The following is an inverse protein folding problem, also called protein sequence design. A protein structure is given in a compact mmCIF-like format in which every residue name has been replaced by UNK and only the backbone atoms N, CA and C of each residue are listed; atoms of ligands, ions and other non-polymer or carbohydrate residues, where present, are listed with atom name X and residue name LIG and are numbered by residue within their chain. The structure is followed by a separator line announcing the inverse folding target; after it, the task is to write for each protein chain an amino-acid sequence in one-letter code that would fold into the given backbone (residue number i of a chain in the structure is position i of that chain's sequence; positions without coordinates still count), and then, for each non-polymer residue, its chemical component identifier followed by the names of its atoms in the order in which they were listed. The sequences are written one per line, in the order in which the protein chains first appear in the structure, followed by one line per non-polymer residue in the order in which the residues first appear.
data_IF_706333267733
#
_entry.id   IF_706333267733
#
_cell.length_a   1.000
_cell.length_b   1.000
_cell.length_c   1.000
_cell.angle_alpha   90.00
_cell.angle_beta   90.00
_cell.angle_gamma   90.00
#
_symmetry.space_group_name_H-M   'P 1'
#
loop_
_entity.id
_entity.type
_entity.pdbx_description
1 polymer ?
#
# COMPACT_ATOMS: atom_id res chain seq x y z
N UNK A 1 10.71 8.93 -19.40
CA UNK A 1 9.10 8.67 -20.14
C UNK A 1 8.17 8.77 -19.20
N UNK A 2 6.78 9.49 -19.90
CA UNK A 2 5.62 9.20 -19.29
C UNK A 2 4.75 8.13 -18.89
N UNK A 3 3.72 7.96 -18.08
CA UNK A 3 2.47 7.01 -18.13
C UNK A 3 2.21 6.46 -19.68
N UNK A 4 1.75 7.16 -20.95
CA UNK A 4 1.36 6.96 -21.83
C UNK A 4 2.33 6.11 -22.18
N UNK A 5 3.64 6.82 -22.48
CA UNK A 5 4.44 6.16 -23.27
C UNK A 5 5.18 4.72 -23.08
N UNK A 6 5.24 4.73 -21.53
CA UNK A 6 5.72 3.62 -20.67
C UNK A 6 4.54 2.63 -21.32
N UNK A 7 2.92 2.78 -21.58
CA UNK A 7 2.48 1.48 -21.26
C UNK A 7 2.27 1.35 -23.03
N UNK A 8 2.44 2.14 -24.19
CA UNK A 8 2.53 2.11 -25.57
C UNK A 8 3.73 1.90 -26.01
N UNK A 9 4.90 1.23 -25.19
CA UNK A 9 6.34 0.79 -25.69
C UNK A 9 6.06 -0.72 -25.69
N UNK A 10 5.08 -1.48 -25.38
CA UNK A 10 4.80 -2.86 -25.23
C UNK A 10 4.39 -3.22 -26.77
N UNK A 11 4.79 -4.46 -27.23
CA UNK A 11 4.40 -5.08 -28.77
C UNK A 11 3.58 -6.18 -27.86
N UNK A 12 2.61 -6.76 -28.82
CA UNK A 12 1.85 -7.32 -28.14
C UNK A 12 2.35 -8.79 -27.77
N UNK A 13 3.21 -9.56 -28.28
CA UNK A 13 4.36 -10.02 -28.22
C UNK A 13 5.21 -10.05 -27.21
N UNK A 14 5.08 -8.97 -26.82
CA UNK A 14 6.42 -9.07 -25.58
C UNK A 14 5.23 -9.23 -24.52
N UNK A 15 4.24 -8.57 -24.48
CA UNK A 15 3.66 -8.78 -23.50
C UNK A 15 3.28 -10.02 -23.11
N UNK A 16 2.83 -11.09 -24.29
CA UNK A 16 2.62 -12.13 -24.03
C UNK A 16 3.66 -13.07 -23.84
N UNK A 17 5.02 -13.12 -24.23
CA UNK A 17 6.02 -13.78 -23.66
C UNK A 17 5.94 -13.59 -22.16
N UNK A 18 5.89 -12.52 -21.87
CA UNK A 18 5.96 -11.89 -20.35
C UNK A 18 4.99 -12.70 -19.54
N UNK A 19 3.83 -12.72 -19.42
CA UNK A 19 2.46 -13.25 -19.03
C UNK A 19 2.64 -14.78 -19.41
N UNK A 20 3.22 -15.17 -20.44
CA UNK A 20 3.03 -16.70 -20.38
C UNK A 20 4.44 -17.44 -19.63
N UNK A 21 5.53 -17.14 -19.57
CA UNK A 21 6.48 -17.12 -18.58
C UNK A 21 6.29 -16.73 -17.02
N UNK A 22 5.39 -16.08 -16.51
CA UNK A 22 5.11 -15.77 -15.24
C UNK A 22 4.08 -16.72 -14.88
N UNK A 23 2.65 -17.11 -16.23
CA UNK A 23 2.15 -18.27 -15.86
C UNK A 23 2.42 -19.55 -15.48
N UNK A 24 4.14 -19.95 -16.50
CA UNK A 24 4.85 -20.67 -15.74
C UNK A 24 5.54 -20.96 -14.09
N UNK A 25 5.61 -19.69 -13.58
CA UNK A 25 6.14 -19.86 -12.20
C UNK A 25 5.26 -18.82 -11.04
N UNK A 26 4.37 -18.66 -11.18
CA UNK A 26 3.24 -18.28 -10.38
C UNK A 26 2.47 -18.94 -9.65
N UNK A 27 2.10 -18.78 -8.51
CA UNK A 27 0.55 -19.76 -8.42
C UNK A 27 0.99 -20.93 -7.34
N UNK A 28 -0.21 -21.92 -6.71
CA UNK A 28 0.42 -22.95 -5.87
C UNK A 28 0.67 -24.24 -6.85
N UNK A 29 0.20 -24.58 -7.87
CA UNK A 29 0.14 -25.26 -8.44
C UNK A 29 1.57 -25.75 -9.04
N UNK A 30 2.66 -24.55 -9.25
CA UNK A 30 4.15 -23.93 -10.07
C UNK A 30 4.94 -24.48 -8.37
N UNK A 31 4.62 -24.47 -6.94
CA UNK A 31 5.89 -24.94 -5.96
C UNK A 31 7.00 -25.70 -6.04
N UNK A 32 6.59 -26.34 -6.90
CA UNK A 32 7.58 -27.98 -7.15
C UNK A 32 8.61 -27.92 -8.36
N UNK A 33 8.65 -26.29 -8.83
CA UNK A 33 9.46 -26.22 -9.66
C UNK A 33 10.69 -25.31 -9.10
N UNK A 34 11.61 -26.09 -9.64
CA UNK A 34 13.89 -25.94 -8.93
C UNK A 34 13.38 -24.07 -9.35
N UNK A 35 12.88 -24.03 -10.58
CA UNK A 35 13.69 -22.63 -11.21
C UNK A 35 11.94 -21.67 -11.13
N UNK A 36 11.81 -20.70 -9.99
CA UNK A 36 10.52 -20.16 -10.45
C UNK A 36 11.06 -18.44 -10.44
N UNK A 37 11.65 -18.25 -10.99
CA UNK A 37 12.71 -16.64 -11.63
C UNK A 37 11.02 -16.08 -11.75
N UNK A 38 11.53 -14.85 -11.76
CA UNK A 38 10.66 -13.64 -12.29
C UNK A 38 11.40 -13.81 -13.76
N UNK A 39 10.27 -13.48 -14.67
CA UNK A 39 11.13 -13.48 -16.36
C UNK A 39 11.78 -12.19 -16.77
N UNK A 40 12.23 -12.35 -17.25
CA UNK A 40 13.44 -11.06 -17.71
C UNK A 40 12.79 -9.91 -18.61
N UNK A 41 13.42 -8.52 -18.63
CA UNK A 41 12.54 -7.78 -19.55
C UNK A 41 12.75 -7.67 -20.51
N UNK A 42 12.17 -6.92 -21.47
CA UNK A 42 12.69 -6.82 -23.03
C UNK A 42 13.48 -5.52 -22.78
N UNK A 43 13.15 -4.88 -22.05
CA UNK A 43 13.86 -3.35 -21.75
C UNK A 43 15.21 -3.54 -20.72
N UNK A 44 15.81 -4.47 -20.41
CA UNK A 44 16.97 -4.03 -19.51
C UNK A 44 16.50 -4.07 -18.16
N UNK A 45 17.68 -2.62 -17.89
CA UNK A 45 17.52 -2.59 -16.27
C UNK A 45 17.21 -0.78 -16.67
N UNK A 46 16.53 -0.28 -15.66
CA UNK A 46 16.40 1.24 -15.27
C UNK A 46 17.71 1.31 -14.92
N UNK A 47 17.53 2.77 -14.59
CA UNK A 47 18.91 3.66 -13.88
C UNK A 47 18.85 3.55 -13.14
N UNK A 48 18.22 3.14 -12.21
CA UNK A 48 18.00 2.46 -10.95
C UNK A 48 18.56 0.79 -10.48
N UNK A 49 19.13 0.44 -11.55
CA UNK A 49 19.13 -1.21 -11.49
C UNK A 49 18.13 -1.93 -11.41
N UNK A 50 16.94 -1.37 -11.88
CA UNK A 50 15.81 -2.22 -11.44
C UNK A 50 15.32 -2.93 -12.92
N UNK A 51 15.13 -4.12 -12.67
CA UNK A 51 14.10 -4.43 -13.90
C UNK A 51 13.29 -3.85 -14.86
N UNK A 52 12.70 -3.45 -15.69
CA UNK A 52 12.74 -2.33 -16.32
C UNK A 52 11.05 -3.25 -16.82
N UNK A 53 9.84 -3.53 -15.77
CA UNK A 53 9.02 -3.66 -16.13
C UNK A 53 7.23 -2.79 -16.19
N UNK A 54 7.62 -1.55 -16.63
CA UNK A 54 7.08 -0.14 -16.30
C UNK A 54 6.17 0.02 -17.41
N UNK A 55 4.87 -0.52 -17.35
CA UNK A 55 3.55 -0.14 -18.38
C UNK A 55 3.39 -1.45 -18.76
N UNK A 56 3.40 -2.57 -18.26
CA UNK A 56 3.47 -3.77 -18.13
C UNK A 56 2.26 -3.89 -18.43
N UNK A 57 1.31 -4.97 -19.38
CA UNK A 57 0.20 -5.51 -18.72
C UNK A 57 0.41 -6.79 -18.59
N UNK A 58 -0.76 -7.23 -17.46
CA UNK A 58 -0.31 -8.75 -16.23
C UNK A 58 -1.52 -8.98 -16.11
N UNK A 59 -1.61 -10.05 -17.57
CA UNK A 59 -2.74 -11.38 -16.97
C UNK A 59 -2.73 -11.97 -15.76
N UNK A 60 -1.81 -12.15 -15.58
CA UNK A 60 -1.38 -13.30 -14.01
C UNK A 60 -1.64 -12.32 -13.00
N UNK A 61 -1.73 -12.98 -12.26
CA UNK A 61 -1.60 -12.79 -10.34
C UNK A 61 -0.30 -12.79 -10.08
N UNK A 62 0.45 -12.18 -9.73
CA UNK A 62 1.95 -12.54 -8.89
C UNK A 62 1.71 -13.46 -7.61
N UNK A 63 1.73 -14.46 -7.61
CA UNK A 63 1.51 -15.66 -6.92
C UNK A 63 2.31 -15.92 -5.80
N UNK A 64 2.84 -16.29 -5.14
CA UNK A 64 3.76 -17.25 -3.89
C UNK A 64 5.07 -17.31 -4.47
N UNK A 65 5.42 -16.16 -5.38
CA UNK A 65 6.94 -15.20 -5.59
C UNK A 65 7.99 -14.69 -4.43
N UNK A 66 8.79 -15.00 -5.10
CA UNK A 66 10.03 -14.30 -3.93
C UNK A 66 10.58 -13.32 -5.14
N UNK A 67 10.49 -12.44 -5.34
CA UNK A 67 11.38 -11.27 -6.02
C UNK A 67 12.02 -10.06 -5.87
N UNK A 68 12.88 -9.74 -6.19
CA UNK A 68 13.70 -8.52 -6.10
C UNK A 68 14.13 -7.37 -7.44
N UNK A 69 14.47 -6.49 -6.89
CA UNK A 69 15.14 -5.26 -7.88
C UNK A 69 13.77 -5.40 -8.77
N UNK A 70 13.02 -5.30 -9.35
CA UNK A 70 11.61 -5.24 -10.16
C UNK A 70 10.89 -3.82 -10.16
N UNK A 71 11.11 -3.12 -11.57
CA UNK A 71 10.23 -1.97 -11.64
C UNK A 71 8.81 -2.30 -12.29
N UNK A 72 7.64 -2.49 -11.59
CA UNK A 72 6.59 -2.73 -11.97
C UNK A 72 6.00 -1.45 -12.09
N UNK A 73 6.33 0.13 -12.21
CA UNK A 73 5.89 1.21 -12.15
C UNK A 73 4.45 1.68 -13.27
N UNK A 74 3.72 2.07 -12.73
CA UNK A 74 2.45 2.15 -13.77
C UNK A 74 2.15 0.61 -14.33
N UNK A 75 2.44 -0.49 -14.39
CA UNK A 75 1.97 -1.52 -14.54
C UNK A 75 0.55 -1.86 -14.71
N UNK A 76 -0.23 -2.24 -15.73
CA UNK A 76 -1.67 -2.57 -15.63
C UNK A 76 -1.96 -4.22 -15.13
N UNK A 77 -2.81 -4.45 -14.04
CA UNK A 77 -3.63 -5.50 -13.87
C UNK A 77 -4.65 -5.65 -13.81
N UNK A 78 -4.92 -7.00 -15.24
CA UNK A 78 -6.09 -7.61 -15.19
C UNK A 78 -7.28 -7.40 -14.65
N UNK A 79 -8.22 -8.20 -14.46
CA UNK A 79 -9.07 -8.32 -13.32
C UNK A 79 -9.08 -9.10 -12.05
N UNK A 80 -8.13 -10.33 -12.59
CA UNK A 80 -7.58 -11.18 -11.65
C UNK A 80 -6.24 -10.90 -11.22
N UNK A 81 -5.87 -10.16 -11.55
CA UNK A 81 -4.02 -9.44 -11.07
C UNK A 81 -3.95 -9.13 -9.68
N UNK A 82 -3.05 -9.74 -8.96
CA UNK A 82 -2.63 -8.92 -7.40
C UNK A 82 -1.51 -9.48 -6.92
N UNK A 83 -1.65 -9.19 -5.59
CA UNK A 83 -0.03 -9.14 -5.54
C UNK A 83 0.05 -10.20 -4.04
N UNK A 84 0.10 -11.44 -4.22
CA UNK A 84 -0.78 -12.42 -3.29
C UNK A 84 0.00 -13.28 -3.05
N UNK A 85 0.62 -13.45 -1.37
CA UNK A 85 1.25 -14.67 -0.92
C UNK A 85 2.86 -14.21 -1.58
N UNK A 86 3.07 -13.37 -1.77
CA UNK A 86 4.54 -13.34 -2.53
C UNK A 86 5.43 -12.43 -1.27
N UNK A 87 6.64 -12.21 -1.31
CA UNK A 87 7.92 -11.48 -1.05
C UNK A 87 8.30 -10.60 -2.21
N UNK A 88 8.39 -9.68 -1.67
CA UNK A 88 8.97 -8.48 -2.83
C UNK A 88 10.23 -7.65 -2.21
N UNK A 89 11.39 -7.26 -2.46
CA UNK A 89 12.43 -6.82 -1.90
C UNK A 89 12.90 -5.62 -3.24
N UNK A 90 13.69 -4.22 -2.54
CA UNK A 90 13.57 -3.21 -3.59
C UNK A 90 12.86 -3.39 -4.56
N UNK A 91 11.44 -3.24 -4.45
CA UNK A 91 10.48 -2.97 -5.88
C UNK A 91 10.04 -1.95 -6.26
N UNK A 92 9.36 -1.69 -7.24
CA UNK A 92 8.49 0.04 -7.91
C UNK A 92 7.42 -0.37 -8.11
N UNK A 93 6.18 -0.35 -7.32
CA UNK A 93 4.96 -0.03 -7.90
C UNK A 93 4.34 0.98 -8.01
N UNK A 94 5.04 2.00 -8.69
CA UNK A 94 4.41 3.65 -8.59
C UNK A 94 3.85 4.12 -9.63
N UNK A 95 2.63 5.07 -9.20
CA UNK A 95 1.33 4.81 -9.66
C UNK A 95 0.77 3.62 -10.25
N UNK A 96 0.76 2.28 -10.00
CA UNK A 96 -0.17 1.04 -9.93
C UNK A 96 -1.50 1.46 -9.92
N UNK A 97 -2.13 0.55 -10.57
CA UNK A 97 -3.63 0.79 -9.86
C UNK A 97 -4.10 -0.79 -9.44
N UNK A 98 -4.36 -1.20 -8.37
CA UNK A 98 -4.36 -2.32 -7.44
C UNK A 98 -5.99 -1.81 -6.79
N UNK A 99 -6.66 -1.49 -6.88
CA UNK A 99 -8.07 -0.64 -6.13
C UNK A 99 -8.84 -2.00 -6.02
N UNK A 100 -9.24 -2.48 -4.94
CA UNK A 100 -9.91 -3.86 -4.81
C UNK A 100 -9.09 -4.99 -4.50
N UNK A 101 -7.51 -5.27 -4.76
CA UNK A 101 -6.82 -6.44 -4.94
C UNK A 101 -6.21 -6.74 -3.53
N UNK A 102 -5.92 -7.83 -3.54
CA UNK A 102 -5.35 -8.16 -2.34
C UNK A 102 -3.82 -8.22 -2.60
N UNK A 103 -3.07 -7.38 -1.71
CA UNK A 103 -1.75 -7.57 -2.00
C UNK A 103 -1.19 -7.85 -0.41
N UNK A 104 -0.77 -9.23 -0.32
CA UNK A 104 -0.36 -10.26 0.77
C UNK A 104 1.00 -10.70 0.93
N UNK A 105 1.01 -10.97 2.13
CA UNK A 105 2.71 -11.17 2.68
C UNK A 105 3.48 -10.37 2.76
N UNK A 106 4.96 -10.18 2.17
CA UNK A 106 6.06 -9.14 2.86
C UNK A 106 6.44 -8.31 1.45
N UNK A 107 6.90 -6.84 2.22
CA UNK A 107 7.26 -6.00 1.01
C UNK A 107 8.45 -5.52 2.15
N UNK A 108 9.52 -5.40 1.73
CA UNK A 108 10.96 -4.71 2.12
C UNK A 108 11.44 -3.78 0.84
N UNK A 109 11.93 -2.69 1.12
CA UNK A 109 12.41 -1.38 0.66
C UNK A 109 11.38 -1.17 -0.38
N UNK A 110 9.93 -1.31 -0.94
CA UNK A 110 9.33 -1.44 -1.47
C UNK A 110 8.87 0.13 -1.65
N UNK A 111 8.55 0.80 -3.38
CA UNK A 111 7.92 1.50 -3.55
C UNK A 111 6.09 1.73 -4.03
N UNK A 112 5.87 2.50 -2.97
CA UNK A 112 4.07 2.70 -3.98
C UNK A 112 3.87 4.38 -4.42
N UNK A 113 4.53 5.06 -4.46
CA UNK A 113 4.34 5.96 -4.85
C UNK A 113 3.15 6.42 -5.73
N UNK A 114 2.40 7.15 -4.93
CA UNK A 114 1.09 7.48 -6.00
C UNK A 114 -0.05 6.14 -6.77
N UNK A 115 0.69 5.41 -5.91
CA UNK A 115 -0.08 4.20 -6.69
C UNK A 115 -1.94 4.50 -5.94
N UNK A 116 -2.43 3.85 -6.68
CA UNK A 116 -4.15 3.93 -6.41
C UNK A 116 -4.32 2.20 -5.64
N UNK A 117 -4.53 2.23 -4.21
CA UNK A 117 -4.59 0.77 -3.72
C UNK A 117 -6.01 1.08 -2.84
N UNK A 118 -7.46 1.84 -3.52
CA UNK A 118 -8.41 1.75 -2.90
C UNK A 118 -9.09 0.83 -2.70
N UNK A 119 -9.81 0.42 -1.42
CA UNK A 119 -10.23 -1.18 -1.31
C UNK A 119 -9.32 -2.28 -1.04
N UNK A 120 -7.57 -2.02 -1.45
CA UNK A 120 -7.50 -3.40 -1.42
C UNK A 120 -7.04 -3.92 0.37
N UNK A 121 -7.00 -5.09 0.05
CA UNK A 121 -6.59 -5.92 1.27
C UNK A 121 -5.23 -6.58 1.68
N UNK A 122 -4.71 -5.70 2.46
CA UNK A 122 -3.62 -5.86 3.05
C UNK A 122 -3.18 -7.14 3.91
N UNK A 123 -1.75 -7.58 3.56
CA UNK A 123 -1.51 -8.98 4.58
C UNK A 123 -0.59 -8.46 5.45
N UNK A 124 0.39 -9.75 6.10
CA UNK A 124 1.42 -9.64 6.88
C UNK A 124 2.09 -8.34 7.34
N UNK A 125 2.74 -8.03 6.06
CA UNK A 125 4.09 -7.21 6.90
C UNK A 125 4.35 -5.95 5.21
N UNK A 126 4.65 -4.56 5.46
CA UNK A 126 5.41 -3.79 5.10
C UNK A 126 6.74 -3.23 5.56
N UNK A 127 7.79 -3.47 5.40
CA UNK A 127 8.89 -2.68 6.17
C UNK A 127 9.67 -1.84 5.12
N UNK A 128 10.50 -0.76 5.07
CA UNK A 128 11.12 0.64 5.02
C UNK A 128 10.03 0.92 3.32
N UNK A 129 8.78 0.54 3.59
CA UNK A 129 8.02 0.95 2.54
C UNK A 129 6.98 2.50 2.10
N UNK A 130 7.48 2.94 0.42
CA UNK A 130 7.14 4.12 0.43
C UNK A 130 5.68 4.25 0.04
N UNK A 131 4.45 5.11 0.69
CA UNK A 131 3.01 4.81 0.09
C UNK A 131 3.09 6.71 0.47
N UNK A 132 4.00 7.43 -0.54
CA UNK A 132 3.50 8.74 -0.14
C UNK A 132 2.86 9.32 -1.64
N UNK A 133 1.88 10.12 -1.16
CA UNK A 133 0.76 10.38 -2.05
C UNK A 133 -0.20 9.33 -2.62
N UNK A 134 -0.25 7.92 -1.93
CA UNK A 134 -1.13 7.52 -2.43
C UNK A 134 -2.50 7.13 -1.82
N UNK A 135 -3.54 6.46 -2.84
CA UNK A 135 -4.94 6.42 -2.20
C UNK A 135 -4.91 5.26 -1.73
N UNK A 136 -4.71 5.11 -0.06
CA UNK A 136 -5.40 3.85 0.26
C UNK A 136 -6.58 3.97 0.79
N UNK A 137 -7.98 4.15 0.46
CA UNK A 137 -8.97 5.06 0.89
C UNK A 137 -9.80 3.63 0.84
N UNK A 138 -11.07 3.49 1.63
CA UNK A 138 -10.94 1.81 2.12
C UNK A 138 -10.56 0.62 2.02
N UNK A 139 -8.97 0.85 2.19
CA UNK A 139 -8.16 -0.62 2.31
C UNK A 139 -8.63 -1.06 3.81
N UNK A 140 -8.65 -2.64 3.77
CA UNK A 140 -8.57 -3.49 4.82
C UNK A 140 -7.24 -4.15 5.45
N UNK A 141 -7.09 -4.40 6.55
CA UNK A 141 -5.98 -5.21 7.27
C UNK A 141 -6.77 -5.50 8.42
N UNK A 142 -6.15 -6.57 8.51
CA UNK A 142 -5.85 -6.80 10.39
C UNK A 142 -4.72 -7.71 10.39
N UNK A 143 -4.22 -7.19 11.84
CA UNK A 143 -2.89 -7.96 12.15
C UNK A 143 -1.26 -7.67 11.29
N UNK A 144 -1.70 -6.51 10.64
CA UNK A 144 -0.76 -6.38 9.61
C UNK A 144 0.42 -5.57 10.54
N UNK A 145 1.74 -5.82 9.62
CA UNK A 145 2.73 -4.51 10.47
C UNK A 145 3.47 -3.99 9.31
N UNK A 146 3.57 -2.71 9.59
CA UNK A 146 4.04 -1.37 9.06
C UNK A 146 5.58 -1.18 10.08
N UNK A 147 6.24 -1.03 9.58
CA UNK A 147 7.77 -0.83 10.00
C UNK A 147 8.80 0.25 9.39
N UNK A 148 8.99 1.26 9.67
CA UNK A 148 9.67 2.49 9.32
C UNK A 148 9.30 2.81 7.06
N UNK A 149 7.67 2.73 7.44
CA UNK A 149 7.05 3.06 6.26
C UNK A 149 6.72 4.91 6.00
N UNK A 150 6.85 5.34 4.68
CA UNK A 150 6.26 6.61 4.57
C UNK A 150 4.80 6.67 4.41
N UNK A 151 3.85 7.51 4.86
CA UNK A 151 2.57 7.95 4.44
C UNK A 151 2.28 9.18 4.15
N UNK A 152 3.68 10.17 3.73
CA UNK A 152 3.04 11.50 3.59
C UNK A 152 2.31 11.73 2.62
N UNK A 153 1.23 12.22 2.87
CA UNK A 153 -0.11 13.04 1.97
C UNK A 153 -0.88 11.60 1.29
N UNK A 154 -0.47 10.49 2.29
CA UNK A 154 -1.74 9.32 2.07
C UNK A 154 -3.05 9.40 2.50
N UNK A 155 -4.15 9.07 1.15
CA UNK A 155 -5.29 9.05 1.92
C UNK A 155 -5.90 8.04 2.35
N UNK A 156 -6.20 7.64 3.80
CA UNK A 156 -6.56 6.19 4.55
C UNK A 156 -8.14 6.73 4.69
N UNK A 157 -8.67 7.68 3.91
CA UNK A 157 -10.17 7.79 4.39
C UNK A 157 -11.19 6.70 4.37
N UNK A 158 -11.70 6.07 5.74
CA UNK A 158 -12.66 4.86 5.66
C UNK A 158 -11.69 3.82 5.29
N UNK A 159 -10.57 3.89 5.74
CA UNK A 159 -9.71 2.45 5.77
C UNK A 159 -9.95 1.61 7.47
N UNK A 160 -9.88 0.47 6.95
CA UNK A 160 -10.54 -0.62 8.60
C UNK A 160 -8.38 -1.22 8.81
N UNK A 161 -8.19 -0.78 9.35
CA UNK A 161 -6.39 -1.41 9.68
C UNK A 161 -7.09 -1.43 11.04
N UNK A 162 -7.65 -2.55 11.19
CA UNK A 162 -7.35 -3.24 13.28
C UNK A 162 -6.45 -3.95 13.61
N UNK A 163 -6.52 -3.34 14.83
CA UNK A 163 -5.39 -4.71 15.53
C UNK A 163 -3.78 -4.74 14.69
N UNK A 164 -3.70 -3.44 13.58
CA UNK A 164 -2.30 -3.19 12.91
C UNK A 164 -1.62 -2.59 13.95
N UNK A 165 -0.26 -2.80 13.28
CA UNK A 165 1.05 -2.33 14.00
C UNK A 165 1.89 -0.86 12.99
N UNK A 166 2.07 0.18 13.56
CA UNK A 166 2.88 0.83 12.83
C UNK A 166 3.86 1.56 13.66
N UNK A 167 5.41 1.19 13.43
CA UNK A 167 6.30 1.36 13.80
C UNK A 167 7.24 2.13 13.44
N UNK A 168 7.90 3.45 13.93
CA UNK A 168 8.45 4.24 13.17
C UNK A 168 8.09 5.05 11.63
N UNK A 169 6.92 4.92 12.00
CA UNK A 169 6.24 5.36 10.77
C UNK A 169 6.03 6.75 10.25
N UNK A 170 6.03 7.61 8.96
CA UNK A 170 5.58 8.88 9.16
C UNK A 170 4.10 9.49 8.38
N UNK A 171 3.76 9.75 8.73
CA UNK A 171 2.18 10.29 8.78
C UNK A 171 1.74 11.77 8.29
N UNK A 172 2.85 12.70 8.24
CA UNK A 172 2.74 13.74 8.14
C UNK A 172 1.43 14.47 6.73
N UNK A 173 0.39 15.32 6.64
CA UNK A 173 -0.06 15.25 5.45
C UNK A 173 -1.37 13.97 5.32
N UNK A 174 -1.20 12.86 6.29
CA UNK A 174 -1.90 11.59 5.68
C UNK A 174 -3.53 12.15 6.21
N UNK A 175 -4.51 11.40 5.14
CA UNK A 175 -5.69 12.32 5.49
C UNK A 175 -6.46 10.74 6.56
N UNK A 176 -6.88 10.83 7.86
CA UNK A 176 -7.62 9.90 8.61
C UNK A 176 -8.60 9.95 8.49
N UNK A 177 -9.99 10.06 8.19
CA UNK A 177 -11.02 10.34 8.40
C UNK A 177 -12.04 9.03 8.00
N UNK A 178 -13.46 9.13 8.97
CA UNK A 178 -14.32 7.76 8.61
C UNK A 178 -13.93 6.44 8.56
N UNK A 179 -12.65 5.96 9.50
CA UNK A 179 -12.77 4.10 8.95
C UNK A 179 -12.07 4.02 10.47
N UNK A 180 -11.50 2.47 10.72
CA UNK A 180 -11.17 2.21 12.09
C UNK A 180 -9.83 1.71 12.05
N UNK A 181 -9.18 2.41 13.34
CA UNK A 181 -7.71 1.88 13.54
C UNK A 181 -7.72 1.22 14.82
N UNK A 182 -9.15 0.46 14.80
CA UNK A 182 -9.34 0.10 16.96
C UNK A 182 -8.30 -1.36 16.97
N UNK A 183 -8.04 -0.77 18.00
CA UNK A 183 -6.54 -2.12 18.57
C UNK A 183 -5.61 -1.69 18.57
N UNK A 184 -5.73 -1.04 17.61
CA UNK A 184 -3.79 -1.01 16.65
C UNK A 184 -2.90 -0.09 17.51
N UNK A 185 -1.65 -0.33 16.84
CA UNK A 185 -0.79 -0.06 18.15
C UNK A 185 0.47 0.96 17.15
N UNK A 186 0.92 1.60 17.46
CA UNK A 186 2.13 3.08 17.04
C UNK A 186 3.27 3.28 18.08
N UNK A 187 3.59 3.27 18.05
CA UNK A 187 5.06 2.86 18.27
C UNK A 187 6.24 4.29 17.09
N UNK A 188 6.93 5.19 18.16
CA UNK A 188 7.33 6.38 17.62
C UNK A 188 7.45 7.63 18.16
N UNK A 189 8.39 8.38 17.03
CA UNK A 189 7.70 9.97 17.82
C UNK A 189 6.57 10.80 17.62
N UNK A 190 6.14 11.91 18.88
CA UNK A 190 5.21 12.19 18.60
C UNK A 190 5.07 12.80 17.59
N UNK A 191 5.67 13.76 16.69
CA UNK A 191 5.99 14.46 15.64
C UNK A 191 5.45 13.56 14.62
N UNK A 192 5.54 12.15 14.61
CA UNK A 192 5.89 11.70 13.64
C UNK A 192 4.09 10.54 13.03
N UNK A 193 3.24 10.80 14.42
CA UNK A 193 1.76 10.35 14.56
C UNK A 193 1.02 10.90 13.79
N UNK A 194 -0.27 10.41 13.30
CA UNK A 194 -0.94 10.93 12.37
C UNK A 194 -1.94 11.95 13.48
N UNK A 195 -2.14 12.74 12.30
CA UNK A 195 -3.68 13.71 13.06
C UNK A 195 -4.61 12.49 13.07
N UNK A 196 -5.34 11.77 14.35
CA UNK A 196 -6.40 11.00 14.13
C UNK A 196 -7.55 11.37 13.49
N UNK A 197 -8.06 12.46 13.39
CA UNK A 197 -8.86 13.06 12.33
C UNK A 197 -10.43 12.26 13.09
N UNK A 198 -11.43 11.87 12.03
CA UNK A 198 -12.48 11.24 12.44
C UNK A 198 -12.36 9.51 12.64
N UNK A 199 -11.41 9.19 13.11
CA UNK A 199 -10.90 7.76 12.96
C UNK A 199 -11.25 7.11 14.33
N UNK A 200 -11.85 5.71 14.03
CA UNK A 200 -12.82 5.47 15.64
C UNK A 200 -10.99 4.55 15.71
N UNK A 201 -10.54 5.33 17.18
CA UNK A 201 -9.62 4.86 17.57
C UNK A 201 -9.67 3.84 19.00
N UNK A 202 -10.72 3.36 19.31
CA UNK A 202 -10.71 2.16 20.23
C UNK A 202 -9.53 1.33 20.49
N UNK A 203 -9.40 1.55 22.12
CA UNK A 203 -8.23 0.75 22.52
C UNK A 203 -6.75 0.88 21.68
N UNK A 204 -6.78 2.25 20.56
CA UNK A 204 -5.31 2.68 20.08
C UNK A 204 -4.39 2.52 20.98
N UNK A 205 -3.40 2.04 20.96
CA UNK A 205 -2.26 2.61 21.83
C UNK A 205 -1.05 3.14 21.22
N UNK A 206 -0.56 4.10 22.19
CA UNK A 206 0.80 5.02 21.65
C UNK A 206 2.31 4.44 22.49
N UNK A 207 3.20 4.27 22.12
CA UNK A 207 4.33 3.95 22.99
C UNK A 207 3.84 2.86 24.04
N UNK A 208 2.79 2.08 23.60
CA UNK A 208 2.51 1.21 24.42
C UNK A 208 1.88 1.42 25.81
N UNK A 209 1.20 2.61 25.77
CA UNK A 209 0.00 3.47 26.90
C UNK A 209 -1.29 3.39 25.51
N UNK A 210 -2.55 3.00 26.74
CA UNK A 210 -4.07 3.73 25.68
C UNK A 210 -3.75 5.12 24.97
N UNK A 211 -4.17 5.40 24.07
CA UNK A 211 -4.11 6.86 22.89
C UNK A 211 -5.57 7.40 24.18
N UNK A 212 -4.70 8.56 24.65
CA UNK A 212 -5.43 9.94 25.23
C UNK A 212 -5.71 10.53 23.95
N UNK A 213 -6.94 10.74 23.42
CA UNK A 213 -7.22 12.13 23.31
C UNK A 213 -7.98 13.19 23.61
N UNK A 214 -7.26 14.16 24.09
CA UNK A 214 -8.01 15.52 24.46
C UNK A 214 -9.42 15.47 24.03
N UNK A 215 -10.15 15.23 25.07
CA UNK A 215 -11.52 15.20 24.58
C UNK A 215 -12.49 16.71 25.40
N UNK A 216 -11.47 17.02 25.73
CA UNK A 216 -11.73 18.70 25.93
C UNK A 216 -12.32 19.80 25.05
N UNK A 217 -11.89 20.03 23.80
CA UNK A 217 -12.15 20.86 22.77
C UNK A 217 -13.49 20.49 22.19
N UNK A 218 -14.11 19.31 22.45
CA UNK A 218 -15.07 19.18 21.74
C UNK A 218 -16.82 19.09 22.57
N UNK A 219 -16.55 19.69 24.43
CA UNK A 219 -17.55 19.55 24.68
C UNK A 219 -16.96 20.91 25.82
N UNK A 220 -16.57 21.68 25.19
CA UNK A 220 -16.55 23.50 26.03
C UNK A 220 -17.82 24.09 25.75
N UNK A 221 -18.58 24.57 26.72
CA UNK A 221 -19.33 25.42 26.70
C UNK A 221 -19.74 26.66 25.79
N UNK A 222 -18.84 26.96 25.31
CA UNK A 222 -18.56 28.19 24.47
C UNK A 222 -18.76 27.97 22.86
N UNK A 223 -18.39 26.53 22.29
CA UNK A 223 -19.34 25.89 21.04
C UNK A 223 -20.66 26.18 21.07
N UNK A 224 -21.16 25.39 21.92
CA UNK A 224 -22.77 25.51 21.95
C UNK A 224 -23.43 26.58 22.06
N UNK A 225 -22.71 27.62 22.59
CA UNK A 225 -23.34 29.15 22.53
C UNK A 225 -23.14 29.53 20.58
N UNK A 226 -22.23 29.56 20.08
CA UNK A 226 -21.38 29.66 18.79
C UNK A 226 -22.51 29.53 17.85
N UNK A 227 -23.16 27.84 17.96
CA UNK A 227 -24.36 27.64 17.30
C UNK A 227 -25.59 27.85 17.28
N UNK A 228 -25.91 28.08 18.64
CA UNK A 228 -27.38 28.34 18.54
C UNK A 228 -27.49 30.71 18.10
N UNK A 229 -26.51 31.07 18.46
CA UNK A 229 -26.57 32.13 17.55
C UNK A 229 -27.38 32.45 16.45
N UNK A 230 -26.94 31.24 14.96
CA UNK A 230 -27.09 31.24 13.83
C UNK A 230 -27.82 30.34 13.60
N UNK A 231 -29.64 30.30 14.66
CA UNK A 231 -30.28 29.93 14.16
C UNK A 231 -31.30 30.38 14.84
N UNK A 232 -31.51 31.81 14.73
CA UNK A 232 -32.68 32.49 15.17
C UNK A 232 -32.53 33.38 14.14
#
# INVERSE_FOLDING_TARGET
MNKKQLISRWEPAQTAAVNEALASVTGKQNLHKKDRSFPPSPFGQTAAGLEDFRGVVLTEPMQYLTIQNLDLSYALFEPDGGLIYSTFTNCRFDGVKLDGRFITKIFKHCSFHKAVLKSAAFGERFEDCDFTSSNLSHTKGRDVSFIRCRFLDANFRGAHLMYCAFEECLFAGAKMNNGSLAGSRFLGEAQHLPDWGTMITDHVKVNGAPLALDREVQASPDYIRETLEDAL
#
